data_IF_886352162704
#
_entry.id   IF_886352162704
#
_cell.length_a   1.000
_cell.length_b   1.000
_cell.length_c   1.000
_cell.angle_alpha   90.00
_cell.angle_beta   90.00
_cell.angle_gamma   90.00
#
_symmetry.space_group_name_H-M   'P 1'
#
loop_
_entity.id
_entity.type
_entity.pdbx_description
1 polymer ?
#
# COMPACT_ATOMS: atom_id res chain seq x y z
N UNK A 1 -23.64 14.27 -10.94
CA UNK A 1 -24.24 14.52 -11.68
C UNK A 1 -23.17 15.85 -12.17
N UNK A 2 -22.95 16.70 -11.64
CA UNK A 2 -21.89 17.54 -11.87
C UNK A 2 -20.79 17.53 -13.55
N UNK A 3 -20.27 16.33 -13.67
CA UNK A 3 -19.40 15.63 -14.62
C UNK A 3 -20.15 15.34 -15.24
N UNK A 4 -21.09 14.46 -15.37
CA UNK A 4 -22.36 14.11 -16.62
C UNK A 4 -22.76 15.70 -17.43
N UNK A 5 -23.08 16.26 -16.69
CA UNK A 5 -23.96 17.35 -17.52
C UNK A 5 -23.04 18.30 -17.83
N UNK A 6 -21.48 18.60 -17.52
CA UNK A 6 -20.33 19.34 -17.82
C UNK A 6 -20.23 19.08 -19.55
N UNK A 7 -20.03 16.86 -19.35
CA UNK A 7 -20.15 16.42 -20.70
C UNK A 7 -21.03 16.28 -21.29
N UNK A 8 -22.20 16.36 -21.11
CA UNK A 8 -23.45 16.57 -21.76
C UNK A 8 -23.10 17.94 -22.23
N UNK A 9 -22.55 18.88 -21.90
CA UNK A 9 -22.59 20.60 -22.78
C UNK A 9 -21.65 20.22 -24.21
N UNK A 10 -20.70 19.35 -23.56
CA UNK A 10 -19.66 19.70 -24.73
C UNK A 10 -19.67 18.22 -25.73
N UNK A 11 -20.32 17.29 -25.51
CA UNK A 11 -20.76 16.39 -26.45
C UNK A 11 -21.87 15.95 -26.58
N UNK A 12 -22.86 16.51 -25.94
CA UNK A 12 -24.19 16.24 -26.48
C UNK A 12 -24.92 14.99 -25.86
N UNK A 13 -25.57 14.09 -26.88
CA UNK A 13 -26.38 12.78 -26.29
C UNK A 13 -25.62 12.00 -25.88
N UNK A 14 -24.11 11.96 -26.72
CA UNK A 14 -23.11 10.96 -26.44
C UNK A 14 -22.65 10.61 -25.14
N UNK A 15 -22.49 11.82 -24.31
CA UNK A 15 -22.41 11.62 -22.90
C UNK A 15 -23.00 10.67 -22.18
N UNK A 16 -24.29 10.52 -22.61
CA UNK A 16 -25.48 9.40 -21.87
C UNK A 16 -24.81 7.69 -22.09
N UNK A 17 -23.91 7.22 -22.76
CA UNK A 17 -22.92 6.52 -23.42
C UNK A 17 -21.69 6.41 -22.24
N UNK A 18 -20.86 7.26 -21.57
CA UNK A 18 -20.16 7.39 -21.17
C UNK A 18 -20.35 6.96 -19.85
N UNK A 19 -20.00 5.34 -19.15
CA UNK A 19 -20.20 5.26 -17.76
C UNK A 19 -18.81 6.04 -16.66
N UNK A 20 -19.76 7.16 -15.74
CA UNK A 20 -18.90 7.83 -15.34
C UNK A 20 -18.92 7.04 -12.90
N UNK A 21 -18.11 6.59 -13.06
CA UNK A 21 -18.60 5.67 -11.73
C UNK A 21 -16.83 6.06 -11.08
N UNK A 22 -17.20 5.61 -9.71
CA UNK A 22 -15.95 5.62 -8.59
C UNK A 22 -15.29 4.19 -8.76
N UNK A 23 -14.05 3.83 -8.41
CA UNK A 23 -13.55 2.67 -8.27
C UNK A 23 -14.70 1.73 -7.36
N UNK A 24 -15.15 1.87 -6.58
CA UNK A 24 -16.27 1.04 -5.47
C UNK A 24 -17.15 0.83 -6.27
N UNK A 25 -18.10 2.08 -6.87
CA UNK A 25 -19.11 1.85 -7.93
C UNK A 25 -18.85 0.54 -8.98
N UNK A 26 -18.10 0.83 -9.87
CA UNK A 26 -17.17 -0.06 -10.50
C UNK A 26 -16.96 -1.58 -10.20
N UNK A 27 -16.61 -1.85 -9.10
CA UNK A 27 -16.10 -3.02 -8.39
C UNK A 27 -17.76 -3.86 -7.97
N UNK A 28 -18.49 -2.65 -7.23
CA UNK A 28 -20.22 -3.22 -7.27
C UNK A 28 -20.60 -3.64 -8.63
N UNK A 29 -20.56 -3.09 -9.28
CA UNK A 29 -20.63 -3.74 -11.29
C UNK A 29 -20.69 -5.01 -11.37
N UNK A 30 -19.32 -4.93 -11.49
CA UNK A 30 -18.50 -6.83 -12.05
C UNK A 30 -18.80 -7.20 -11.10
N UNK A 31 -19.25 -6.89 -9.51
CA UNK A 31 -19.69 -7.89 -9.18
C UNK A 31 -20.81 -8.58 -8.87
N UNK A 32 -22.16 -7.45 -9.14
CA UNK A 32 -23.28 -8.03 -9.30
C UNK A 32 -23.71 -8.59 -10.77
N UNK A 33 -23.14 -7.82 -11.76
CA UNK A 33 -23.18 -8.58 -13.02
C UNK A 33 -22.43 -10.35 -13.70
N UNK A 34 -21.48 -10.39 -12.38
CA UNK A 34 -20.82 -11.65 -12.46
C UNK A 34 -20.53 -12.48 -10.96
N UNK A 35 -22.28 -12.54 -10.50
CA UNK A 35 -21.90 -13.19 -9.44
C UNK A 35 -21.50 -14.70 -8.38
N UNK A 36 -21.11 -15.27 -9.99
CA UNK A 36 -21.11 -16.81 -9.79
C UNK A 36 -19.40 -16.94 -10.00
N UNK A 37 -18.72 -15.48 -9.88
CA UNK A 37 -16.97 -16.12 -9.43
C UNK A 37 -16.89 -14.82 -8.09
N UNK A 38 -17.69 -14.68 -7.46
CA UNK A 38 -17.59 -14.28 -6.33
C UNK A 38 -18.60 -15.18 -4.98
N UNK A 39 -17.87 -14.57 -3.67
CA UNK A 39 -18.20 -15.92 -2.56
C UNK A 39 -19.78 -15.22 -2.27
N UNK A 40 -20.53 -16.37 -2.21
CA UNK A 40 -22.42 -16.56 -1.76
C UNK A 40 -23.15 -15.67 -2.92
N UNK A 41 -22.51 -15.58 -4.02
CA UNK A 41 -23.21 -15.16 -4.72
C UNK A 41 -23.71 -13.58 -5.01
N UNK A 42 -22.95 -13.12 -4.34
CA UNK A 42 -22.68 -11.81 -4.24
C UNK A 42 -23.81 -10.54 -3.37
N UNK A 43 -24.54 -11.10 -2.91
CA UNK A 43 -25.84 -10.31 -2.03
C UNK A 43 -25.18 -9.96 -0.70
N UNK A 44 -24.27 -9.14 -1.07
CA UNK A 44 -23.07 -8.73 0.56
C UNK A 44 -23.84 -7.60 0.66
N UNK A 45 -24.42 -6.88 2.10
CA UNK A 45 -24.50 -5.58 2.64
C UNK A 45 -23.29 -4.98 2.97
N UNK A 46 -23.15 -3.29 2.75
CA UNK A 46 -22.14 -2.62 3.39
C UNK A 46 -22.41 -2.96 4.77
N UNK A 47 -21.00 -3.34 5.44
CA UNK A 47 -21.04 -3.44 7.17
C UNK A 47 -21.17 -1.83 7.67
N UNK A 48 -21.56 -1.90 8.71
CA UNK A 48 -21.51 -0.69 9.88
C UNK A 48 -20.22 -0.46 10.28
N UNK A 49 -19.53 0.93 10.70
CA UNK A 49 -18.63 0.64 11.55
C UNK A 49 -18.80 0.01 12.83
N UNK A 50 -20.08 -0.02 13.46
CA UNK A 50 -20.44 -0.98 14.76
C UNK A 50 -20.22 -2.06 14.80
N UNK A 51 -20.82 -3.14 13.67
CA UNK A 51 -21.09 -4.17 13.80
C UNK A 51 -19.37 -4.59 13.37
N UNK A 52 -18.67 -4.06 12.28
CA UNK A 52 -17.21 -4.20 11.94
C UNK A 52 -16.43 -4.10 13.41
N UNK A 53 -16.53 -3.45 14.29
CA UNK A 53 -15.71 -3.05 15.59
C UNK A 53 -16.54 -4.47 15.95
N UNK A 54 -17.47 -4.80 16.47
CA UNK A 54 -18.27 -5.69 16.94
C UNK A 54 -17.46 -6.79 16.73
N UNK A 55 -17.52 -7.07 15.52
CA UNK A 55 -17.10 -8.54 14.58
C UNK A 55 -15.20 -8.88 15.70
N UNK A 56 -14.52 -7.83 15.45
CA UNK A 56 -13.18 -7.35 16.02
C UNK A 56 -13.25 -7.78 17.27
N UNK A 57 -13.73 -7.25 17.72
CA UNK A 57 -13.85 -7.48 19.31
C UNK A 57 -13.80 -8.71 19.93
N UNK A 58 -14.93 -9.43 19.45
CA UNK A 58 -15.13 -10.91 19.57
C UNK A 58 -14.28 -11.93 18.53
N UNK A 59 -13.48 -11.55 17.86
CA UNK A 59 -11.86 -12.03 17.72
C UNK A 59 -10.77 -11.95 18.54
N UNK A 60 -10.67 -11.04 18.77
CA UNK A 60 -9.79 -10.18 20.33
C UNK A 60 -10.31 -10.93 21.35
N UNK A 61 -10.96 -11.23 21.81
CA UNK A 61 -12.09 -12.13 22.78
C UNK A 61 -11.34 -13.65 22.17
N UNK A 62 -11.52 -13.98 21.48
CA UNK A 62 -11.01 -15.28 21.13
C UNK A 62 -9.09 -15.47 21.36
N UNK A 63 -8.78 -14.43 21.06
CA UNK A 63 -7.09 -14.42 20.95
C UNK A 63 -6.51 -15.05 22.57
N UNK A 64 -5.55 -15.80 22.29
CA UNK A 64 -4.32 -16.46 23.24
C UNK A 64 -3.71 -15.34 23.61
N UNK A 65 -3.59 -15.68 25.17
CA UNK A 65 -2.96 -14.95 26.19
C UNK A 65 -1.63 -14.24 24.99
N UNK A 66 -0.86 -15.04 24.90
CA UNK A 66 0.59 -15.20 24.52
C UNK A 66 0.08 -13.91 23.00
N UNK A 67 -0.89 -13.68 22.56
CA UNK A 67 -1.18 -13.55 20.78
C UNK A 67 -0.61 -11.47 21.42
N UNK A 68 0.12 -11.19 20.37
CA UNK A 68 1.00 -9.87 20.88
C UNK A 68 -0.03 -8.70 20.24
N UNK A 69 -1.28 -9.55 20.17
CA UNK A 69 -2.52 -8.29 19.65
C UNK A 69 -3.13 -8.32 21.12
N UNK A 70 -3.38 -9.61 21.71
CA UNK A 70 -4.18 -9.78 23.09
C UNK A 70 -3.73 -8.89 23.84
N UNK A 71 -2.92 -7.56 23.96
CA UNK A 71 -2.86 -6.57 24.88
C UNK A 71 -3.85 -6.08 25.84
N UNK A 72 -4.37 -6.25 27.30
CA UNK A 72 -5.21 -5.15 27.68
C UNK A 72 -4.33 -4.33 28.61
N UNK A 73 -5.74 -3.38 28.38
CA UNK A 73 -5.23 -2.04 29.58
C UNK A 73 -6.85 -1.65 29.77
N UNK A 74 -6.99 -1.85 31.47
CA UNK A 74 -7.95 -1.36 31.60
C UNK A 74 -9.72 -1.61 31.17
N UNK A 75 -9.44 -3.26 31.27
CA UNK A 75 -10.23 -4.44 30.74
C UNK A 75 -10.48 -3.84 29.08
N UNK A 76 -9.49 -3.16 28.32
CA UNK A 76 -9.84 -3.05 26.82
C UNK A 76 -8.29 -3.14 26.28
N UNK A 77 -8.95 -3.68 24.36
CA UNK A 77 -7.69 -4.35 24.05
C UNK A 77 -6.95 -3.16 23.76
N UNK A 78 -5.80 -2.79 23.99
CA UNK A 78 -4.94 -1.62 23.99
C UNK A 78 -4.39 -1.80 21.48
N UNK A 79 -5.04 -2.56 21.21
CA UNK A 79 -4.20 -2.77 20.11
C UNK A 79 -5.80 -2.63 18.71
N UNK A 80 -6.86 -3.16 19.42
CA UNK A 80 -8.24 -3.06 18.49
C UNK A 80 -8.02 -2.12 17.38
N UNK A 81 -8.55 -1.05 18.17
CA UNK A 81 -8.75 0.60 16.92
C UNK A 81 -7.04 0.60 15.74
N UNK A 82 -6.21 0.05 16.59
CA UNK A 82 -4.77 -0.02 15.37
C UNK A 82 -4.98 -1.21 14.49
N UNK A 83 -5.65 -2.31 15.10
CA UNK A 83 -5.55 -3.42 14.20
C UNK A 83 -6.56 -2.99 13.17
N UNK A 84 -7.70 -2.87 13.62
CA UNK A 84 -8.58 -2.02 12.27
C UNK A 84 -8.05 -1.02 11.19
N UNK A 85 -7.64 -0.33 11.45
CA UNK A 85 -6.58 0.49 10.79
C UNK A 85 -5.87 0.08 9.90
N UNK A 86 -5.25 -0.81 10.58
CA UNK A 86 -4.01 -1.43 9.71
C UNK A 86 -4.56 -2.95 8.76
N UNK A 87 -5.75 -3.13 8.99
CA UNK A 87 -6.26 -3.88 7.95
C UNK A 87 -6.77 -3.17 6.99
N UNK A 88 -7.64 -1.59 7.22
CA UNK A 88 -7.81 -0.98 6.49
C UNK A 88 -6.82 -0.62 5.62
N UNK A 89 -5.55 -0.17 5.72
CA UNK A 89 -4.00 -0.04 4.99
C UNK A 89 -3.99 -1.10 4.43
N UNK A 90 -3.88 -2.35 5.06
CA UNK A 90 -3.76 -3.51 3.91
C UNK A 90 -4.37 -3.70 2.60
N UNK A 91 -5.56 -3.02 2.89
CA UNK A 91 -6.76 -3.79 1.76
C UNK A 91 -6.35 -2.60 1.15
N UNK A 92 -6.32 -1.26 1.36
CA UNK A 92 -5.94 -0.09 0.14
C UNK A 92 -4.79 -0.46 -0.70
N UNK A 93 -3.55 -1.23 -0.01
CA UNK A 93 -2.68 -1.50 -0.41
C UNK A 93 -2.36 -2.76 -1.17
N UNK A 94 -4.13 -3.24 -1.19
CA UNK A 94 -4.34 -4.47 -2.10
C UNK A 94 -3.70 -6.05 -1.57
N UNK A 95 -3.58 -5.69 -0.44
CA UNK A 95 -2.94 -7.13 0.15
C UNK A 95 -3.85 -7.61 0.86
N UNK A 96 -4.06 -9.19 0.27
CA UNK A 96 -4.54 -10.56 1.02
C UNK A 96 -4.20 -10.32 2.28
N UNK A 97 -4.67 -11.96 3.38
CA UNK A 97 -4.35 -12.11 4.48
C UNK A 97 -3.27 -12.80 4.49
N UNK A 98 -3.17 -13.43 2.62
CA UNK A 98 -1.94 -14.93 2.35
C UNK A 98 -0.99 -13.88 1.73
N UNK A 99 -0.76 -12.92 1.06
CA UNK A 99 -0.17 -11.97 0.36
C UNK A 99 0.74 -11.60 1.85
N UNK A 100 -0.32 -10.67 2.55
CA UNK A 100 0.66 -10.38 3.29
C UNK A 100 1.56 -10.99 4.76
N UNK A 101 1.19 -11.94 4.72
CA UNK A 101 1.53 -13.46 5.49
C UNK A 101 2.77 -13.62 4.42
N UNK A 102 2.78 -13.88 3.69
CA UNK A 102 3.90 -14.69 2.84
C UNK A 102 4.86 -12.79 2.52
N UNK A 103 4.65 -11.81 2.35
CA UNK A 103 5.42 -11.21 2.41
C UNK A 103 6.04 -10.64 3.82
N UNK A 104 5.40 -11.08 5.07
CA UNK A 104 6.02 -10.82 6.04
C UNK A 104 6.73 -11.95 6.69
N UNK A 105 6.25 -13.23 5.92
CA UNK A 105 7.51 -14.33 6.20
C UNK A 105 8.61 -14.45 5.81
N UNK A 106 8.81 -13.92 4.45
CA UNK A 106 10.08 -13.10 3.46
C UNK A 106 10.40 -12.03 4.23
N UNK A 107 9.95 -11.25 4.92
CA UNK A 107 10.66 -10.13 5.74
C UNK A 107 11.16 -10.35 7.09
N UNK A 108 10.92 -11.38 7.57
CA UNK A 108 11.14 -12.23 8.56
C UNK A 108 13.02 -13.04 8.28
N UNK A 109 12.85 -13.72 7.22
CA UNK A 109 13.75 -13.95 6.55
C UNK A 109 14.77 -13.04 6.10
N UNK A 110 14.80 -11.91 5.89
CA UNK A 110 15.42 -10.61 5.32
C UNK A 110 15.97 -10.08 6.79
N UNK A 111 15.50 -9.99 7.98
CA UNK A 111 15.73 -9.76 8.97
C UNK A 111 16.65 -10.81 9.28
N UNK A 112 16.65 -11.75 9.58
CA UNK A 112 17.71 -13.06 9.77
C UNK A 112 18.93 -12.98 9.04
N UNK A 113 19.16 -12.57 7.48
CA UNK A 113 20.10 -12.44 6.89
C UNK A 113 20.65 -11.06 7.08
N UNK A 114 19.91 -9.84 7.43
CA UNK A 114 20.35 -8.84 7.69
C UNK A 114 21.19 -8.60 9.47
N UNK A 115 20.72 -9.03 10.20
CA UNK A 115 21.01 -8.73 11.34
C UNK A 115 22.24 -9.22 11.83
N UNK A 116 22.74 -10.14 11.62
CA UNK A 116 24.22 -10.53 11.96
C UNK A 116 25.48 -9.58 10.83
N UNK A 117 25.02 -9.60 10.09
CA UNK A 117 26.17 -8.27 9.38
C UNK A 117 25.90 -7.18 9.36
N UNK A 118 24.59 -6.79 9.58
CA UNK A 118 24.53 -5.15 10.54
C UNK A 118 25.74 -4.95 11.76
N UNK A 119 25.13 -6.34 12.62
CA UNK A 119 25.75 -6.12 13.71
C UNK A 119 26.91 -6.04 13.85
N UNK A 120 27.87 -6.77 12.91
CA UNK A 120 29.11 -7.26 12.88
C UNK A 120 29.44 -5.59 12.20
N UNK A 121 29.47 -5.03 11.62
CA UNK A 121 29.53 -4.01 11.06
C UNK A 121 29.64 -2.82 11.78
N UNK A 122 29.17 -2.51 12.70
CA UNK A 122 28.29 -1.62 13.45
C UNK A 122 28.96 -2.20 15.18
N UNK A 123 29.64 -3.12 15.13
CA UNK A 123 30.22 -3.26 16.21
C UNK A 123 31.76 -2.44 16.88
N UNK A 124 32.30 -1.90 15.92
CA UNK A 124 33.34 -0.93 16.18
C UNK A 124 32.60 0.26 16.76
N UNK A 125 33.55 1.01 17.50
CA UNK A 125 33.12 2.71 17.70
C UNK A 125 33.12 3.42 16.44
N UNK A 126 32.45 3.96 16.41
CA UNK A 126 31.61 5.21 15.36
C UNK A 126 32.09 6.12 15.93
N UNK A 127 33.14 6.72 15.13
CA UNK A 127 33.94 8.30 15.19
C UNK A 127 34.06 8.78 13.26
N UNK A 128 34.38 10.14 13.12
CA UNK A 128 34.16 10.72 11.92
C UNK A 128 35.40 9.97 10.71
N UNK A 129 36.08 9.37 11.41
CA UNK A 129 37.37 8.57 10.08
C UNK A 129 36.49 7.49 10.26
N UNK A 130 35.70 6.28 10.66
CA UNK A 130 35.26 5.40 10.50
C UNK A 130 33.89 5.26 9.67
N UNK A 131 33.61 6.13 9.43
CA UNK A 131 32.34 6.51 8.33
C UNK A 131 32.47 6.32 7.32
N UNK A 132 33.15 6.85 6.39
CA UNK A 132 33.45 6.29 5.27
C UNK A 132 33.79 4.63 4.70
N UNK A 133 34.57 4.01 5.98
CA UNK A 133 34.46 2.18 5.65
C UNK A 133 33.58 2.30 5.76
N UNK A 134 32.89 3.10 6.78
CA UNK A 134 31.07 1.89 6.67
C UNK A 134 29.97 2.29 5.96
N UNK A 135 30.53 3.60 5.06
CA UNK A 135 29.73 3.73 3.82
C UNK A 135 29.68 2.77 2.64
N UNK A 136 31.49 2.52 2.43
CA UNK A 136 31.89 1.40 1.21
C UNK A 136 30.79 -0.11 1.49
N UNK A 137 31.13 -0.41 2.96
CA UNK A 137 31.03 -1.94 3.77
C UNK A 137 29.29 -1.95 3.39
N UNK A 138 28.44 -0.64 3.66
CA UNK A 138 27.18 -0.32 3.61
C UNK A 138 26.43 -1.01 2.23
N UNK A 139 27.03 -0.22 1.21
CA UNK A 139 26.61 -0.64 -0.65
C UNK A 139 27.15 -1.73 -0.66
N UNK A 140 28.61 -2.25 0.04
CA UNK A 140 28.64 -3.70 -0.54
C UNK A 140 28.01 -4.85 0.59
N UNK A 141 26.68 -4.30 1.10
CA UNK A 141 26.20 -5.31 1.78
C UNK A 141 24.70 -4.80 1.39
N UNK A 142 23.85 -4.43 0.15
CA UNK A 142 23.39 -3.85 -0.85
C UNK A 142 23.22 -4.82 -1.79
N UNK A 143 24.54 -4.79 -2.46
CA UNK A 143 25.27 -5.58 -3.51
C UNK A 143 25.00 -7.04 -2.99
N UNK A 144 25.49 -7.62 -1.80
CA UNK A 144 25.38 -8.92 -1.28
C UNK A 144 24.23 -9.89 -1.30
N UNK A 145 23.61 -8.85 -0.30
CA UNK A 145 21.62 -9.04 -1.07
C UNK A 145 21.10 -8.27 -1.42
N UNK A 146 21.14 -8.47 -2.58
CA UNK A 146 19.95 -8.20 -3.77
C UNK A 146 18.74 -8.24 -3.99
N UNK A 147 17.65 -7.55 -3.81
CA UNK A 147 16.34 -7.77 -3.66
C UNK A 147 16.06 -7.61 -2.44
N UNK A 148 16.79 -7.85 -0.96
CA UNK A 148 16.06 -7.80 -0.07
C UNK A 148 16.07 -6.23 0.25
N UNK A 149 14.79 -5.85 0.16
CA UNK A 149 14.10 -4.63 0.76
C UNK A 149 14.16 -3.61 2.38
N UNK A 150 14.12 -4.49 3.05
CA UNK A 150 14.94 -3.88 4.28
C UNK A 150 16.36 -3.95 4.34
N UNK A 151 17.14 -4.78 3.66
CA UNK A 151 18.51 -4.19 3.48
C UNK A 151 18.63 -3.09 3.10
N UNK A 152 17.99 -2.45 1.65
CA UNK A 152 17.97 -1.62 1.08
C UNK A 152 17.59 -0.23 1.89
N UNK A 153 16.43 -0.24 2.49
CA UNK A 153 15.59 0.68 3.29
C UNK A 153 16.87 1.17 4.70
N UNK A 154 17.57 0.33 5.12
CA UNK A 154 18.36 0.43 6.56
C UNK A 154 19.62 0.90 6.19
N UNK A 155 20.17 0.41 4.85
CA UNK A 155 21.10 1.08 4.00
C UNK A 155 21.37 2.42 3.77
N UNK A 156 19.83 2.88 3.52
CA UNK A 156 19.45 4.00 2.84
C UNK A 156 19.29 5.41 4.07
N UNK A 157 18.66 4.45 5.20
CA UNK A 157 18.95 5.55 7.04
C UNK A 157 20.48 6.14 7.07
N UNK A 158 21.46 4.67 7.21
CA UNK A 158 22.47 4.91 7.48
C UNK A 158 23.34 5.69 6.53
N UNK A 159 23.27 5.60 5.53
CA UNK A 159 23.99 6.81 4.24
C UNK A 159 23.12 7.93 4.60
N UNK A 160 21.88 8.43 4.67
CA UNK A 160 21.44 9.29 5.57
C UNK A 160 21.94 10.17 6.58
N UNK A 161 22.21 9.57 7.14
CA UNK A 161 22.86 9.35 8.47
C UNK A 161 24.36 10.51 8.84
N UNK A 162 25.32 9.20 8.14
CA UNK A 162 26.30 9.58 7.94
C UNK A 162 26.96 10.87 6.70
N UNK A 163 25.86 10.82 5.95
CA UNK A 163 26.17 12.30 5.25
C UNK A 163 25.87 13.63 6.00
N UNK A 164 24.74 13.08 6.72
CA UNK A 164 24.64 14.37 7.88
C UNK A 164 25.80 14.76 8.93
N UNK A 165 26.80 13.99 9.04
CA UNK A 165 27.43 13.58 9.80
C UNK A 165 29.20 14.12 9.23
N UNK A 166 29.39 13.77 7.84
CA UNK A 166 30.61 13.62 7.54
C UNK A 166 30.85 15.41 7.44
N UNK A 167 29.81 16.00 7.17
CA UNK A 167 30.81 17.97 7.26
C UNK A 167 30.80 18.54 8.74
N UNK A 168 30.09 17.43 9.80
CA UNK A 168 30.44 17.94 11.12
C UNK A 168 31.37 17.42 12.17
N UNK A 169 32.48 16.44 11.99
CA UNK A 169 32.91 15.93 12.49
C UNK A 169 32.53 15.04 13.39
N UNK A 170 31.26 15.21 13.11
CA UNK A 170 31.06 13.97 14.57
C UNK A 170 30.50 12.95 13.95
N UNK A 171 30.14 12.00 14.86
CA UNK A 171 29.16 10.76 14.48
C UNK A 171 27.74 10.45 14.98
N UNK A 172 26.58 11.73 15.45
CA UNK A 172 26.19 11.61 16.82
C UNK A 172 24.46 11.19 15.89
N UNK A 173 24.56 10.99 14.64
CA UNK A 173 23.10 10.87 13.78
C UNK A 173 23.53 9.47 13.57
N UNK A 174 24.77 9.20 13.35
CA UNK A 174 24.78 7.49 12.82
C UNK A 174 25.05 6.79 14.13
N UNK A 175 25.23 7.24 15.38
CA UNK A 175 25.40 6.44 16.72
C UNK A 175 23.99 6.58 16.93
N UNK A 176 23.07 7.68 17.10
CA UNK A 176 21.99 7.37 17.32
C UNK A 176 20.69 6.48 16.52
N UNK A 177 21.14 6.42 15.21
CA UNK A 177 20.86 5.33 14.32
C UNK A 177 21.11 3.86 14.38
N UNK A 178 22.07 4.01 14.87
CA UNK A 178 22.75 2.66 15.09
C UNK A 178 21.98 1.76 16.55
N UNK A 179 21.89 2.95 17.87
CA UNK A 179 21.22 2.76 19.37
C UNK A 179 19.81 2.97 19.04
N UNK A 180 19.12 3.20 18.17
CA UNK A 180 17.84 2.81 17.85
C UNK A 180 17.20 1.78 17.27
N UNK A 181 17.82 1.09 15.96
CA UNK A 181 18.04 -0.04 15.28
C UNK A 181 18.10 -1.23 15.92
N UNK A 182 19.61 -1.01 16.43
CA UNK A 182 20.19 -2.75 17.28
C UNK A 182 20.14 -2.39 18.75
N UNK A 183 19.32 -3.39 19.49
CA UNK A 183 19.50 -3.22 20.55
C UNK A 183 20.23 -4.44 20.96
N UNK A 184 20.62 -4.90 22.34
CA UNK A 184 20.82 -5.93 23.16
C UNK A 184 20.04 -6.33 23.55
N UNK A 185 20.07 -8.08 23.26
CA UNK A 185 18.82 -8.90 23.25
C UNK A 185 20.06 -9.91 23.79
N UNK A 186 20.60 -10.45 25.31
CA UNK A 186 20.86 -11.89 25.93
C UNK A 186 22.42 -11.76 24.80
N UNK A 187 23.39 -10.53 25.33
CA UNK A 187 24.32 -10.33 24.77
C UNK A 187 24.80 -10.19 23.35
N UNK A 188 23.62 -10.47 22.29
CA UNK A 188 23.48 -10.18 20.97
C UNK A 188 23.08 -8.92 20.41
N UNK A 189 23.28 -8.09 19.46
CA UNK A 189 23.05 -6.88 19.41
C UNK A 189 21.85 -7.77 18.16
N UNK A 190 20.14 -7.51 18.39
CA UNK A 190 19.46 -7.74 17.27
C UNK A 190 18.68 -6.10 16.69
N UNK A 191 18.14 -6.37 15.45
CA UNK A 191 17.04 -5.59 15.49
C UNK A 191 15.43 -5.79 16.16
N UNK A 192 15.67 -5.39 17.21
CA UNK A 192 14.50 -6.08 17.86
C UNK A 192 12.91 -5.22 17.78
N UNK A 193 13.11 -3.57 17.58
CA UNK A 193 12.29 -3.00 16.81
C UNK A 193 11.28 -4.08 15.69
N UNK A 194 12.22 -4.01 14.70
CA UNK A 194 11.67 -4.71 12.78
C UNK A 194 11.27 -6.36 13.40
N UNK A 195 11.41 -7.01 14.28
CA UNK A 195 11.36 -8.25 15.20
C UNK A 195 9.93 -8.09 15.70
N UNK A 196 9.90 -7.11 16.26
CA UNK A 196 8.19 -6.79 16.99
C UNK A 196 7.76 -6.56 16.10
N UNK A 197 7.24 -5.65 15.30
CA UNK A 197 6.96 -4.87 13.58
C UNK A 197 6.29 -6.46 13.63
N UNK A 198 7.08 -6.94 12.94
CA UNK A 198 6.75 -8.02 11.68
C UNK A 198 5.96 -9.65 12.79
N UNK A 199 6.43 -9.75 13.97
CA UNK A 199 5.64 -10.33 14.67
C UNK A 199 4.32 -9.99 14.83
N UNK A 200 4.15 -9.23 15.05
CA UNK A 200 2.61 -8.08 15.62
C UNK A 200 1.69 -8.08 14.12
N UNK A 201 2.15 -7.63 13.07
CA UNK A 201 2.06 -7.99 11.89
C UNK A 201 1.47 -9.73 11.22
N UNK A 202 1.92 -10.39 11.90
CA UNK A 202 1.88 -11.75 11.52
C UNK A 202 0.82 -12.10 12.03
N UNK A 203 0.48 -11.64 13.54
CA UNK A 203 -0.42 -12.42 14.20
C UNK A 203 -1.70 -11.10 13.76
N UNK A 204 -1.64 -10.05 13.67
CA UNK A 204 -2.81 -9.33 12.74
C UNK A 204 -3.09 -9.94 11.19
N UNK A 205 -2.80 -10.80 10.21
CA UNK A 205 -2.81 -11.75 9.36
C UNK A 205 -4.00 -12.57 10.00
N UNK A 206 -3.72 -13.10 11.01
CA UNK A 206 -4.92 -14.74 11.41
C UNK A 206 -5.76 -13.76 11.90
N UNK A 207 -5.76 -12.46 12.48
CA UNK A 207 -7.02 -11.44 12.77
C UNK A 207 -7.73 -10.65 11.49
N UNK A 208 -6.79 -10.77 10.37
CA UNK A 208 -7.56 -10.23 9.37
C UNK A 208 -8.27 -10.98 8.66
N UNK A 209 -8.07 -12.18 8.48
CA UNK A 209 -8.35 -13.30 8.13
C UNK A 209 -9.84 -13.65 8.75
N UNK A 210 -9.79 -13.99 9.98
CA UNK A 210 -10.63 -14.55 10.89
C UNK A 210 -11.82 -13.13 10.46
N UNK A 211 -11.40 -12.52 10.59
CA UNK A 211 -12.09 -10.70 10.10
C UNK A 211 -13.38 -10.86 9.00
N UNK A 212 -12.63 -11.16 8.06
CA UNK A 212 -13.04 -11.59 6.40
C UNK A 212 -13.87 -12.88 6.70
N UNK A 213 -13.38 -13.60 7.17
CA UNK A 213 -14.31 -14.67 7.34
C UNK A 213 -15.79 -14.79 7.95
N UNK A 214 -15.72 -13.77 8.62
CA UNK A 214 -16.87 -13.65 9.91
C UNK A 214 -17.54 -12.27 9.35
N UNK A 215 -17.65 -11.27 8.80
CA UNK A 215 -18.06 -10.30 7.39
C UNK A 215 -18.84 -11.30 6.72
N UNK A 216 -17.62 -12.20 5.67
CA UNK A 216 -18.93 -13.36 4.76
C UNK A 216 -20.17 -14.23 5.74
N UNK A 217 -19.65 -14.34 6.39
CA UNK A 217 -20.68 -15.56 6.76
C UNK A 217 -21.94 -14.92 7.67
N UNK A 218 -21.65 -13.46 7.94
CA UNK A 218 -22.62 -12.52 8.36
C UNK A 218 -23.25 -11.84 6.94
N UNK A 219 -23.09 -12.08 5.84
CA UNK A 219 -23.55 -11.52 4.72
C UNK A 219 -23.06 -10.24 4.23
N UNK A 220 -22.11 -9.77 5.09
CA UNK A 220 -21.26 -8.21 5.51
C UNK A 220 -19.60 -8.09 4.11
N UNK A 221 -19.96 -6.98 3.50
CA UNK A 221 -18.84 -7.02 2.83
C UNK A 221 -18.25 -5.33 3.37
N UNK A 222 -17.39 -5.41 3.39
CA UNK A 222 -16.69 -3.71 3.18
C UNK A 222 -16.21 -2.89 2.28
N UNK A 223 -16.11 -1.75 2.50
CA UNK A 223 -16.08 -1.32 1.04
C UNK A 223 -14.96 -1.52 0.25
N UNK A 224 -13.68 -1.33 0.85
CA UNK A 224 -12.27 -2.07 0.71
C UNK A 224 -12.17 -3.50 0.18
N UNK A 225 -12.93 -4.59 0.78
CA UNK A 225 -13.32 -5.53 -0.30
C UNK A 225 -13.75 -5.95 -1.19
N UNK A 226 -14.20 -5.01 -1.56
CA UNK A 226 -15.13 -4.89 -3.37
C UNK A 226 -13.94 -4.74 -4.07
N UNK A 227 -13.19 -4.13 -3.63
CA UNK A 227 -11.96 -3.96 -4.60
C UNK A 227 -10.83 -5.47 -4.67
N UNK A 228 -10.95 -5.90 -3.62
CA UNK A 228 -10.04 -6.55 -3.22
C UNK A 228 -10.52 -7.76 -4.06
N UNK A 229 -11.93 -8.04 -3.85
CA UNK A 229 -12.34 -9.30 -4.58
C UNK A 229 -12.21 -8.82 -6.03
N UNK A 230 -12.59 -8.27 -6.42
CA UNK A 230 -12.32 -8.18 -8.21
C UNK A 230 -11.09 -8.33 -8.67
N UNK A 231 -10.29 -7.62 -7.64
CA UNK A 231 -8.81 -7.71 -8.15
C UNK A 231 -8.25 -9.40 -8.17
N UNK A 232 -8.66 -10.53 -7.29
CA UNK A 232 -8.33 -11.21 -6.89
C UNK A 232 -9.22 -12.30 -7.76
N UNK A 233 -11.20 -12.19 -8.26
CA UNK A 233 -11.22 -12.88 -9.42
C UNK A 233 -10.84 -12.30 -10.89
N UNK A 234 -10.02 -11.40 -10.96
CA UNK A 234 -9.42 -10.63 -12.56
C UNK A 234 -7.68 -11.49 -12.85
N UNK A 235 -7.04 -11.75 -11.17
CA UNK A 235 -6.17 -12.42 -11.65
C UNK A 235 -6.16 -13.91 -11.74
N UNK A 236 -7.22 -14.21 -11.09
CA UNK A 236 -7.19 -16.09 -10.98
C UNK A 236 -8.57 -16.39 -12.14
N UNK A 237 -9.52 -15.75 -12.69
CA UNK A 237 -9.63 -16.27 -13.69
C UNK A 237 -9.74 -14.81 -14.84
N UNK A 238 -9.39 -15.91 -16.19
CA UNK A 238 -8.48 -15.09 -17.25
C UNK A 238 -9.78 -15.31 -18.45
N UNK A 239 -11.05 -15.37 -18.23
CA UNK A 239 -11.95 -15.48 -18.92
C UNK A 239 -12.89 -14.12 -18.72
N UNK A 240 -12.98 -14.35 -17.35
CA UNK A 240 -13.38 -12.93 -16.56
C UNK A 240 -12.84 -11.65 -17.11
N UNK A 241 -11.32 -11.69 -16.55
CA UNK A 241 -11.12 -10.90 -17.41
C UNK A 241 -10.63 -10.43 -18.48
N UNK A 242 -10.68 -11.10 -19.69
CA UNK A 242 -10.85 -11.05 -21.05
C UNK A 242 -12.23 -10.11 -21.12
N UNK A 243 -13.64 -11.21 -21.08
CA UNK A 243 -14.73 -10.22 -20.92
C UNK A 243 -14.86 -8.98 -20.81
N UNK A 244 -14.23 -8.51 -19.24
CA UNK A 244 -14.11 -6.94 -18.83
C UNK A 244 -13.18 -5.92 -19.74
N UNK A 245 -12.17 -6.14 -19.85
CA UNK A 245 -11.52 -5.57 -21.20
C UNK A 245 -11.66 -5.09 -22.09
N UNK A 246 -12.93 -6.23 -23.21
CA UNK A 246 -12.92 -6.97 -24.07
C UNK A 246 -14.63 -5.54 -24.08
N UNK A 247 -15.09 -5.13 -22.91
CA UNK A 247 -16.21 -3.91 -22.66
C UNK A 247 -15.74 -2.53 -22.79
N UNK A 248 -14.20 -2.47 -21.76
CA UNK A 248 -13.83 -1.53 -21.40
C UNK A 248 -12.46 -0.94 -22.31
N UNK A 249 -13.04 -0.16 -23.56
CA UNK A 249 -12.48 0.21 -24.88
C UNK A 249 -11.59 1.14 -24.49
N UNK A 250 -12.24 2.36 -23.25
CA UNK A 250 -10.91 3.43 -22.71
C UNK A 250 -11.49 3.42 -21.08
N UNK A 251 -10.54 3.55 -20.31
CA UNK A 251 -10.71 3.80 -18.79
C UNK A 251 -9.43 5.36 -18.90
N UNK A 252 -10.52 6.56 -18.30
CA UNK A 252 -10.12 7.58 -17.48
C UNK A 252 -10.26 8.06 -16.27
N UNK A 253 -9.22 7.92 -15.83
CA UNK A 253 -8.77 7.95 -14.03
C UNK A 253 -8.74 9.81 -14.31
N UNK A 254 -9.42 10.22 -13.25
CA UNK A 254 -9.28 11.78 -12.89
C UNK A 254 -8.26 11.46 -10.88
N UNK A 255 -8.04 12.91 -11.11
CA UNK A 255 -7.15 13.09 -9.66
C UNK A 255 -6.49 11.86 -8.69
N UNK A 256 -5.56 11.25 -10.02
CA UNK A 256 -5.17 9.67 -10.03
C UNK A 256 -4.10 10.12 -9.02
N UNK A 257 -3.95 11.26 -8.31
CA UNK A 257 -2.78 10.84 -7.03
C UNK A 257 -3.39 10.66 -6.25
N UNK A 258 -4.92 10.63 -5.50
CA UNK A 258 -5.44 10.50 -4.65
C UNK A 258 -5.53 8.70 -4.65
N UNK A 259 -5.39 8.39 -6.04
CA UNK A 259 -5.67 6.54 -5.90
C UNK A 259 -4.78 5.96 -4.97
N UNK A 260 -5.22 4.83 -4.28
CA UNK A 260 -4.66 3.79 -3.76
C UNK A 260 -3.92 2.54 -4.69
N UNK A 261 -3.43 1.56 -3.94
CA UNK A 261 -2.71 0.52 -4.96
C UNK A 261 -3.52 -0.22 -5.03
N UNK A 262 -4.57 -0.41 -4.63
CA UNK A 262 -5.95 -1.39 -4.82
C UNK A 262 -6.47 -0.92 -5.98
N UNK A 263 -6.90 0.76 -6.11
CA UNK A 263 -7.50 1.20 -7.36
C UNK A 263 -6.52 1.53 -8.58
N UNK A 264 -5.17 1.28 -8.60
CA UNK A 264 -4.59 1.18 -9.35
C UNK A 264 -3.61 -0.19 -10.12
N UNK A 265 -3.92 -1.04 -9.32
CA UNK A 265 -4.10 -2.33 -9.32
C UNK A 265 -5.12 -2.84 -10.28
N UNK A 266 -6.43 -2.47 -10.00
CA UNK A 266 -7.84 -2.54 -10.65
C UNK A 266 -7.40 -2.21 -11.98
N UNK A 267 -7.28 -0.43 -12.15
CA UNK A 267 -6.99 0.31 -13.45
C UNK A 267 -6.33 -1.00 -14.35
N UNK A 268 -4.94 -0.97 -13.74
CA UNK A 268 -3.91 -2.17 -14.61
C UNK A 268 -4.42 -3.60 -14.99
N UNK A 269 -5.35 -4.26 -14.21
CA UNK A 269 -6.30 -5.67 -14.62
C UNK A 269 -7.19 -4.73 -15.67
N UNK A 270 -7.41 -4.18 -15.58
CA UNK A 270 -8.79 -3.83 -16.59
C UNK A 270 -8.17 -3.14 -18.06
N UNK A 271 -6.94 -3.21 -18.09
CA UNK A 271 -6.41 -2.45 -19.24
C UNK A 271 -5.47 -3.26 -19.79
N UNK A 272 -4.26 -3.94 -19.29
CA UNK A 272 -3.18 -4.94 -19.62
C UNK A 272 -3.65 -5.99 -20.07
N UNK A 273 -3.94 -5.56 -21.25
CA UNK A 273 -4.83 -6.77 -22.47
C UNK A 273 -3.44 -7.32 -23.70
N UNK A 274 -3.30 -8.44 -23.90
CA UNK A 274 -1.56 -8.78 -24.09
C UNK A 274 -1.99 -8.44 -25.61
N UNK A 275 -3.34 -8.58 -26.41
CA UNK A 275 -3.41 -9.18 -27.74
C UNK A 275 -3.65 -7.18 -28.05
N UNK A 276 -3.21 -6.82 -27.15
CA UNK A 276 -3.29 -4.77 -27.51
C UNK A 276 -1.90 -4.06 -27.27
N UNK A 277 -1.64 -3.65 -28.16
CA UNK A 277 -0.16 -3.14 -28.24
C UNK A 277 0.30 -1.75 -27.20
N UNK A 278 -1.03 -0.85 -27.48
CA UNK A 278 -1.22 0.04 -26.00
C UNK A 278 -2.30 0.20 -25.32
N UNK A 279 -2.33 0.12 -23.99
CA UNK A 279 -3.42 0.18 -23.63
C UNK A 279 -4.47 1.26 -23.49
N UNK A 280 -5.68 1.42 -24.14
CA UNK A 280 -6.06 2.62 -23.95
C UNK A 280 -6.26 3.61 -22.33
N UNK A 281 -5.81 3.50 -21.82
CA UNK A 281 -5.88 4.53 -20.58
C UNK A 281 -5.24 5.95 -20.59
N UNK A 282 -6.30 6.63 -19.66
CA UNK A 282 -5.88 8.01 -19.32
C UNK A 282 -5.93 8.49 -18.01
N UNK A 283 -5.01 9.20 -17.42
CA UNK A 283 -4.85 9.67 -15.98
C UNK A 283 -4.69 10.94 -16.09
N UNK A 284 -5.50 12.07 -15.12
CA UNK A 284 -4.96 13.42 -14.74
C UNK A 284 -4.99 13.01 -13.01
N UNK A 285 -3.94 14.54 -12.64
CA UNK A 285 -3.43 14.33 -11.65
C UNK A 285 -2.22 15.60 -11.28
N UNK A 286 -2.22 15.96 -10.35
CA UNK A 286 -1.26 16.71 -10.05
C UNK A 286 -0.22 16.46 -8.77
N UNK A 287 1.06 15.73 -8.59
CA UNK A 287 1.53 15.28 -7.58
C UNK A 287 1.46 16.18 -6.30
N UNK A 288 1.50 17.36 -6.44
CA UNK A 288 1.56 18.76 -5.70
C UNK A 288 0.72 18.55 -5.23
N UNK A 289 -0.82 18.15 -5.10
CA UNK A 289 -1.96 18.13 -4.75
C UNK A 289 -2.82 16.87 -3.72
N UNK A 290 -1.22 15.88 -3.86
CA UNK A 290 -1.68 15.03 -2.96
C UNK A 290 -1.84 15.30 -1.24
N UNK A 291 -2.76 15.26 -0.48
CA UNK A 291 -3.58 15.89 0.44
C UNK A 291 -4.10 14.18 1.16
N UNK A 292 -4.31 12.92 0.57
CA UNK A 292 -4.98 11.89 1.22
C UNK A 292 -3.87 10.67 1.35
N UNK A 293 -2.52 11.27 1.61
CA UNK A 293 -2.08 9.92 1.82
C UNK A 293 -2.46 9.08 3.24
N UNK A 294 -3.07 9.66 4.02
CA UNK A 294 -3.98 9.32 5.10
C UNK A 294 -5.03 7.94 4.55
N UNK A 295 -5.08 8.25 3.28
CA UNK A 295 -5.71 6.90 2.49
C UNK A 295 -4.97 6.01 1.97
N UNK A 296 -3.82 5.76 1.58
CA UNK A 296 -3.18 5.03 1.33
C UNK A 296 -2.45 5.79 -0.27
N UNK A 297 -3.22 6.70 -0.56
CA UNK A 297 -2.39 7.64 -1.59
C UNK A 297 -0.72 7.54 -1.44
N UNK A 298 -0.09 6.76 -2.69
CA UNK A 298 1.43 7.38 -2.65
C UNK A 298 1.64 8.18 -3.56
N UNK A 299 2.73 9.14 -2.84
CA UNK A 299 3.07 9.91 -3.35
C UNK A 299 3.95 9.90 -4.62
N UNK A 300 4.34 8.57 -4.94
CA UNK A 300 4.94 8.19 -6.24
C UNK A 300 3.92 7.39 -7.31
N UNK A 301 2.69 7.53 -7.01
CA UNK A 301 1.56 6.77 -7.63
C UNK A 301 2.41 7.35 -9.52
N UNK A 302 2.48 8.12 -9.73
CA UNK A 302 2.66 9.15 -11.13
C UNK A 302 3.86 8.55 -11.74
N UNK A 303 5.05 8.45 -10.99
CA UNK A 303 6.26 7.77 -11.26
C UNK A 303 5.97 6.63 -11.22
N UNK A 304 5.60 5.62 -10.56
CA UNK A 304 4.74 4.33 -10.54
C UNK A 304 3.92 4.03 -12.08
N UNK A 305 3.34 4.54 -12.33
CA UNK A 305 2.38 4.71 -13.41
C UNK A 305 3.42 4.86 -14.74
N UNK A 306 4.19 6.20 -14.29
CA UNK A 306 5.37 5.94 -16.00
C UNK A 306 6.56 4.83 -16.00
N UNK A 307 6.38 4.45 -14.81
CA UNK A 307 8.00 2.96 -14.79
C UNK A 307 6.95 1.61 -15.78
N UNK A 308 5.80 1.67 -14.95
CA UNK A 308 4.97 0.40 -15.67
C UNK A 308 4.67 0.68 -16.93
N UNK A 309 4.71 2.09 -17.77
CA UNK A 309 3.82 1.84 -18.77
C UNK A 309 5.08 2.39 -19.58
N UNK A 310 6.34 2.67 -19.21
CA UNK A 310 7.43 2.87 -20.06
C UNK A 310 7.30 3.78 -21.01
N UNK A 311 8.24 3.58 -22.46
CA UNK A 311 8.16 4.60 -23.86
C UNK A 311 6.34 4.68 -24.25
N UNK A 312 5.97 3.86 -23.95
CA UNK A 312 4.45 3.72 -24.90
C UNK A 312 3.65 4.80 -23.70
N UNK A 313 4.35 5.44 -22.69
CA UNK A 313 3.40 6.87 -22.57
C UNK A 313 3.62 7.97 -22.55
N UNK A 314 2.67 8.99 -23.22
CA UNK A 314 2.60 10.06 -23.94
C UNK A 314 2.34 11.09 -22.21
N UNK A 315 3.06 11.66 -21.73
CA UNK A 315 2.84 12.74 -20.76
C UNK A 315 2.64 14.28 -21.33
N UNK A 316 1.50 14.98 -20.91
CA UNK A 316 1.31 16.21 -21.33
C UNK A 316 1.11 17.34 -19.82
N UNK A 317 2.19 18.32 -19.80
CA UNK A 317 2.21 18.88 -19.21
C UNK A 317 1.11 20.02 -18.66
N UNK A 318 0.36 20.34 -17.86
CA UNK A 318 -0.85 21.70 -18.38
C UNK A 318 -0.50 22.83 -17.24
N UNK A 319 0.06 23.77 -17.85
CA UNK A 319 0.65 24.62 -17.24
C UNK A 319 0.31 26.17 -17.38
N UNK A 320 -0.97 26.10 -18.04
CA UNK A 320 -2.00 27.23 -17.79
C UNK A 320 -3.05 27.15 -16.84
N UNK A 321 -3.15 28.04 -16.04
CA UNK A 321 -4.16 28.09 -14.98
C UNK A 321 -5.51 29.33 -15.21
N UNK A 322 -6.50 28.40 -15.78
CA UNK A 322 -7.38 28.83 -15.41
C UNK A 322 -8.68 29.45 -14.50
N UNK A 323 -8.46 28.47 -13.48
CA UNK A 323 -9.10 28.35 -12.33
C UNK A 323 -9.09 29.65 -11.70
N UNK A 324 -7.64 29.98 -11.37
CA UNK A 324 -7.43 30.74 -10.25
C UNK A 324 -7.42 32.36 -10.75
N UNK A 325 -7.42 33.75 -10.01
CA UNK A 325 -6.71 34.53 -10.44
C UNK A 325 -5.64 34.61 -9.82
N UNK A 326 -4.91 35.88 -10.94
CA UNK A 326 -3.13 36.21 -10.57
C UNK A 326 -2.78 36.61 -9.27
N UNK A 327 -3.27 36.74 -8.56
CA UNK A 327 -3.22 37.05 -7.22
C UNK A 327 -3.44 36.56 -6.15
N UNK A 328 -4.05 34.60 -6.39
CA UNK A 328 -4.08 33.93 -5.51
C UNK A 328 -2.58 32.73 -6.41
N UNK A 329 -2.37 33.02 -7.50
CA UNK A 329 -1.15 32.20 -7.86
C UNK A 329 0.23 33.06 -7.39
N UNK A 330 -0.10 34.60 -7.75
CA UNK A 330 1.27 35.09 -7.06
C UNK A 330 1.58 34.94 -5.68
N UNK A 331 0.32 34.62 -4.53
CA UNK A 331 0.81 34.32 -3.09
C UNK A 331 0.70 32.40 -2.76
N UNK A 332 0.29 31.76 -3.63
CA UNK A 332 0.48 30.34 -3.55
C UNK A 332 2.53 29.64 -3.81
#
# INVERSE_FOLDING_TARGET
>A
NNMRERLRSMIGSTANQVVIKTFHSLAADIISSNPQHFYAGATLNPVSDLAALEILQNIFDGLPHNNPLAVRYDDRYSYLGSAQNAIGKAKDAGLTPDRLRSTLKQNAKNIDALEPRLAEMLAPSLSHKTLPALLDNLESLVTEQHGNALTESVVRLFQTAIEHDLPTTKSSATSKLKTKLLKNDSGTKKLLGERRANSWWLALCDVYEAYQLALYKRGYLDYSDMLISVIQALETNEDLRLDIQESTHYLLIDEFQDSNQAQITLAHLLTDNPSIDAPNIMVVGDPNQTIYGFNGAVLDNIDQFQQFYGESLFTINLVENYRSTQTILDNA
#
